data_IF_555082737897
#
_entry.id   IF_555082737897
#
_cell.length_a   1.000
_cell.length_b   1.000
_cell.length_c   1.000
_cell.angle_alpha   90.00
_cell.angle_beta   90.00
_cell.angle_gamma   90.00
#
_symmetry.space_group_name_H-M   'P 1'
#
loop_
_entity.id
_entity.type
_entity.pdbx_description
1 polymer ?
#
# COMPACT_ATOMS: atom_id res chain seq x y z
N UNK A 1 -20.63 4.94 10.60
CA UNK A 1 -19.70 4.44 9.84
C UNK A 1 -18.36 5.39 9.58
N UNK A 2 -18.54 6.88 8.73
CA UNK A 2 -17.42 7.65 8.63
C UNK A 2 -16.46 7.65 9.41
N UNK A 3 -16.64 7.61 10.81
CA UNK A 3 -15.60 7.63 11.89
C UNK A 3 -14.62 6.28 12.48
N UNK A 4 -15.77 4.76 11.88
CA UNK A 4 -14.89 3.43 12.10
C UNK A 4 -13.96 3.85 10.98
N UNK A 5 -14.35 4.43 9.94
CA UNK A 5 -14.00 4.09 8.52
C UNK A 5 -12.24 5.13 8.95
N UNK A 6 -12.36 6.44 9.40
CA UNK A 6 -11.09 7.50 9.99
C UNK A 6 -10.19 6.80 10.78
N UNK A 7 -11.04 5.88 11.47
CA UNK A 7 -10.15 5.65 12.62
C UNK A 7 -9.40 3.84 12.27
N UNK A 8 -9.49 3.44 11.33
CA UNK A 8 -9.05 2.34 10.64
C UNK A 8 -8.27 2.91 9.79
N UNK A 9 -8.03 4.11 8.80
CA UNK A 9 -7.20 4.94 8.47
C UNK A 9 -6.03 5.37 9.29
N UNK A 10 -6.47 5.78 10.54
CA UNK A 10 -5.54 6.66 11.35
C UNK A 10 -4.86 5.62 11.84
N UNK A 11 -5.57 4.15 12.22
CA UNK A 11 -4.73 2.73 12.84
C UNK A 11 -3.99 2.45 11.60
N UNK A 12 -3.52 2.29 10.78
CA UNK A 12 -3.21 2.28 9.28
C UNK A 12 -1.74 3.07 9.30
N UNK A 13 -2.28 4.60 9.19
CA UNK A 13 -0.82 5.63 9.00
C UNK A 13 -0.02 5.62 10.89
N UNK A 14 -0.79 5.22 11.88
CA UNK A 14 0.07 4.34 12.71
C UNK A 14 1.22 3.59 12.52
N UNK A 15 0.94 2.42 12.33
CA UNK A 15 1.39 1.43 11.91
C UNK A 15 2.28 1.41 10.41
N UNK A 16 2.25 2.37 9.45
CA UNK A 16 2.86 2.83 8.51
C UNK A 16 4.12 3.64 9.54
N UNK A 17 4.00 4.45 9.99
CA UNK A 17 4.54 5.48 10.61
C UNK A 17 5.56 4.72 12.02
N UNK A 18 5.41 3.65 12.35
CA UNK A 18 5.79 2.69 13.76
C UNK A 18 6.83 2.08 12.49
N UNK A 19 6.47 1.77 11.76
CA UNK A 19 7.37 0.78 10.54
C UNK A 19 8.65 1.31 10.28
N UNK A 20 8.23 2.65 9.93
CA UNK A 20 9.55 3.26 8.87
C UNK A 20 10.10 4.27 9.74
N UNK A 21 9.98 4.60 10.74
CA UNK A 21 10.60 5.50 11.62
C UNK A 21 11.63 5.14 12.61
N UNK A 22 11.53 3.99 12.92
CA UNK A 22 12.55 3.29 13.70
C UNK A 22 13.80 3.08 12.96
N UNK A 23 13.33 2.22 11.82
CA UNK A 23 14.44 2.28 10.72
C UNK A 23 15.42 3.13 10.50
N UNK A 24 14.84 4.23 10.18
CA UNK A 24 15.39 5.62 9.72
C UNK A 24 16.08 6.04 11.28
N UNK A 25 15.63 5.50 11.97
CA UNK A 25 16.42 6.34 13.63
C UNK A 25 17.75 5.70 13.37
N UNK A 26 17.29 4.55 13.49
CA UNK A 26 18.47 3.52 13.53
C UNK A 26 19.69 3.75 12.82
N UNK A 27 19.59 4.46 11.49
CA UNK A 27 20.39 4.00 10.35
C UNK A 27 21.02 5.89 10.49
N UNK A 28 20.39 6.39 10.75
CA UNK A 28 20.93 7.72 11.17
C UNK A 28 22.06 7.46 12.14
N UNK A 29 21.67 7.10 13.54
CA UNK A 29 22.51 6.97 14.85
C UNK A 29 23.58 6.17 14.34
N UNK A 30 23.57 4.84 13.92
CA UNK A 30 24.71 4.14 13.78
C UNK A 30 25.47 3.95 12.33
N UNK A 31 25.47 5.17 11.37
CA UNK A 31 25.48 5.30 10.48
C UNK A 31 25.85 4.17 9.29
N UNK A 32 25.43 3.02 9.91
CA UNK A 32 25.15 1.83 8.92
C UNK A 32 24.22 2.11 8.04
N UNK A 33 24.40 2.26 6.20
CA UNK A 33 23.34 1.94 5.34
C UNK A 33 23.11 0.84 4.62
N UNK A 34 23.58 -0.46 5.44
CA UNK A 34 23.62 -1.39 4.89
C UNK A 34 21.84 -2.39 5.70
N UNK A 35 21.32 -3.17 4.34
CA UNK A 35 20.58 -3.80 5.43
C UNK A 35 20.83 -5.30 4.57
N UNK A 36 19.69 -6.54 4.99
CA UNK A 36 19.94 -7.46 4.14
C UNK A 36 19.43 -8.05 3.69
N UNK A 37 18.97 -8.53 2.56
CA UNK A 37 18.00 -8.58 1.53
C UNK A 37 16.28 -9.39 2.11
N UNK A 38 16.96 -10.13 2.98
CA UNK A 38 15.75 -10.82 3.99
C UNK A 38 14.69 -9.65 4.65
N UNK A 39 15.11 -8.52 4.91
CA UNK A 39 14.52 -7.53 6.45
C UNK A 39 14.39 -6.49 5.03
N UNK A 40 15.22 -6.29 3.73
CA UNK A 40 14.71 -5.54 2.63
C UNK A 40 13.29 -5.78 2.19
N UNK A 41 13.47 -7.23 1.77
CA UNK A 41 12.18 -8.22 1.18
C UNK A 41 11.10 -7.61 2.06
N UNK A 42 10.96 -7.80 3.97
CA UNK A 42 9.66 -7.87 4.63
C UNK A 42 9.47 -6.68 5.08
N UNK A 43 10.53 -5.45 5.13
CA UNK A 43 9.61 -4.41 5.09
C UNK A 43 9.49 -3.52 3.84
N UNK A 44 9.42 -3.91 2.46
CA UNK A 44 8.92 -3.93 1.46
C UNK A 44 7.66 -4.20 1.53
N UNK A 45 7.31 -5.51 1.37
CA UNK A 45 6.46 -6.00 1.66
C UNK A 45 5.42 -5.42 2.54
N UNK A 46 5.45 -5.42 3.35
CA UNK A 46 4.94 -4.26 4.66
C UNK A 46 4.25 -3.08 4.30
N UNK A 47 5.19 -2.26 3.65
CA UNK A 47 5.29 -1.03 3.40
C UNK A 47 4.13 -0.98 2.31
N UNK A 48 4.08 -1.82 1.18
CA UNK A 48 3.11 -2.19 0.60
C UNK A 48 2.35 -2.40 0.24
N UNK A 49 1.92 -3.46 1.44
CA UNK A 49 0.52 -3.86 1.85
C UNK A 49 0.09 -2.89 2.50
N UNK A 50 0.27 -2.14 3.37
CA UNK A 50 0.15 -0.45 4.09
C UNK A 50 -0.87 0.20 3.19
N UNK A 51 0.43 0.52 1.58
CA UNK A 51 -0.38 0.98 1.01
C UNK A 51 -1.30 1.06 0.16
N UNK A 52 -1.07 -0.22 -0.43
CA UNK A 52 -2.51 -0.81 -0.98
C UNK A 52 -3.81 -0.70 -0.01
N UNK A 53 -3.65 -1.30 0.95
CA UNK A 53 -5.17 -0.62 2.19
C UNK A 53 -5.32 0.67 2.24
N UNK A 54 -4.05 1.05 1.90
CA UNK A 54 -4.70 3.21 2.33
C UNK A 54 -5.95 3.14 0.85
N UNK A 55 -4.56 2.89 -0.02
CA UNK A 55 -5.72 3.24 -1.12
C UNK A 55 -7.34 2.16 -1.55
N UNK A 56 -7.10 1.59 -0.79
CA UNK A 56 -8.52 1.12 -0.66
C UNK A 56 -9.65 1.21 0.05
N UNK A 57 -9.19 1.54 1.40
CA UNK A 57 -9.95 2.65 2.57
C UNK A 57 -10.36 3.83 2.11
N UNK A 58 -9.90 4.37 1.14
CA UNK A 58 -9.98 5.85 0.43
C UNK A 58 -10.88 5.79 -0.37
N UNK A 59 -10.79 4.45 -1.13
CA UNK A 59 -12.32 4.48 -2.17
C UNK A 59 -13.17 3.99 -1.59
N UNK A 60 -13.02 3.20 -0.60
CA UNK A 60 -14.51 3.40 0.60
C UNK A 60 -15.16 4.29 1.19
N UNK A 61 -14.27 5.38 1.72
CA UNK A 61 -14.54 6.67 2.19
C UNK A 61 -15.29 7.05 1.02
N UNK A 62 -14.66 7.20 -0.03
CA UNK A 62 -15.04 8.28 -1.15
C UNK A 62 -16.31 7.68 -1.25
N UNK A 63 -16.89 6.56 -1.77
CA UNK A 63 -17.98 5.69 -1.70
C UNK A 63 -19.25 6.05 -0.56
N UNK A 64 -18.28 5.56 0.37
CA UNK A 64 -19.13 6.52 2.17
C UNK A 64 -20.23 8.03 1.58
N UNK A 65 -19.43 8.64 1.44
CA UNK A 65 -19.65 9.95 0.99
C UNK A 65 -20.52 10.08 0.30
N UNK A 66 -20.44 9.30 -1.05
CA UNK A 66 -21.24 9.01 -2.03
C UNK A 66 -22.56 9.09 -2.18
N UNK A 67 -22.50 7.81 -1.08
CA UNK A 67 -23.92 7.31 -0.73
C UNK A 67 -24.74 8.88 0.26
N UNK A 68 -23.78 8.72 1.37
CA UNK A 68 -24.50 9.75 2.15
C UNK A 68 -25.18 10.89 1.74
N UNK A 69 -24.59 11.76 0.42
CA UNK A 69 -25.09 12.80 -0.39
C UNK A 69 -25.91 12.32 -0.97
N UNK A 70 -25.61 11.42 -2.35
CA UNK A 70 -26.62 11.52 -3.28
C UNK A 70 -27.87 10.39 -2.99
N UNK A 71 -27.85 9.65 -1.94
CA UNK A 71 -28.56 8.42 -1.48
C UNK A 71 -29.26 8.19 -0.31
N UNK A 72 -29.38 9.52 0.55
CA UNK A 72 -29.74 10.05 1.74
C UNK A 72 -30.61 8.68 2.53
N UNK A 73 -31.91 8.23 1.54
CA UNK A 73 -32.52 6.99 2.27
C UNK A 73 -32.52 5.95 1.92
N UNK A 74 -31.38 5.91 1.36
CA UNK A 74 -30.56 4.38 1.24
C UNK A 74 -29.50 4.10 2.19
N UNK A 75 -28.56 5.18 2.53
CA UNK A 75 -27.56 4.52 2.93
C UNK A 75 -27.87 4.30 4.32
N UNK A 76 -28.83 4.59 5.02
CA UNK A 76 -29.02 3.30 6.31
C UNK A 76 -28.96 1.99 6.24
N UNK A 77 -29.35 1.62 4.69
CA UNK A 77 -29.40 0.00 4.75
C UNK A 77 -28.16 -0.73 3.89
N UNK A 78 -27.38 0.72 3.49
CA UNK A 78 -26.22 0.13 2.40
C UNK A 78 -25.29 -0.16 3.70
N UNK A 79 -24.87 1.24 3.92
CA UNK A 79 -23.83 1.47 5.41
C UNK A 79 -24.23 1.27 6.60
N UNK A 80 -24.70 -0.13 6.65
CA UNK A 80 -25.00 -0.83 7.49
C UNK A 80 -23.21 -0.84 8.51
N UNK A 81 -22.99 -1.00 9.86
CA UNK A 81 -22.13 -1.52 10.74
C UNK A 81 -21.66 -2.72 10.39
N UNK A 82 -22.35 -3.94 9.48
CA UNK A 82 -21.76 -4.96 8.69
C UNK A 82 -21.28 -5.01 7.63
N UNK A 83 -21.88 -4.50 6.97
CA UNK A 83 -21.40 -3.83 5.45
C UNK A 83 -19.72 -2.84 5.81
N UNK A 84 -19.52 -1.93 6.62
CA UNK A 84 -18.16 -1.21 6.58
C UNK A 84 -17.57 -2.08 7.51
N UNK A 85 -17.55 -3.22 8.18
CA UNK A 85 -16.60 -4.20 8.76
C UNK A 85 -16.33 -5.02 7.40
N UNK A 86 -17.10 -5.10 6.70
CA UNK A 86 -16.67 -6.42 5.39
C UNK A 86 -16.06 -5.21 4.59
N UNK A 87 -16.19 -4.43 4.53
CA UNK A 87 -15.52 -2.96 3.69
C UNK A 87 -14.12 -2.82 3.90
N UNK A 88 -13.70 -3.13 5.54
CA UNK A 88 -12.19 -2.27 5.97
C UNK A 88 -11.88 -4.00 6.25
N UNK A 89 -12.52 -4.71 5.98
CA UNK A 89 -11.56 -6.09 6.33
C UNK A 89 -11.37 -6.49 4.81
N UNK A 90 -12.00 -5.82 4.14
CA UNK A 90 -11.88 -6.54 2.79
C UNK A 90 -10.18 -5.58 1.94
N UNK A 91 -10.33 -4.15 2.33
CA UNK A 91 -9.63 -3.47 2.18
C UNK A 91 -8.47 -4.28 2.77
N UNK A 92 -8.21 -4.65 3.71
CA UNK A 92 -6.86 -5.38 4.96
C UNK A 92 -6.66 -6.54 3.88
N UNK A 93 -7.39 -7.71 3.67
CA UNK A 93 -7.25 -8.35 2.94
C UNK A 93 -7.12 -8.47 1.29
N UNK A 94 -7.59 -7.79 0.72
CA UNK A 94 -7.62 -7.37 -0.61
C UNK A 94 -5.78 -6.92 -1.68
N UNK A 95 -4.91 -6.45 -0.38
CA UNK A 95 -3.93 -5.77 -0.88
C UNK A 95 -2.79 -7.07 -0.59
N UNK A 96 -2.93 -7.82 0.19
CA UNK A 96 -2.03 -9.14 0.63
C UNK A 96 -1.71 -10.07 -0.35
N UNK A 97 -2.36 -10.82 -1.38
CA UNK A 97 -2.16 -11.67 -2.21
C UNK A 97 -1.12 -10.98 -3.44
N UNK A 98 -2.05 -9.68 -3.62
CA UNK A 98 -1.05 -8.86 -4.69
C UNK A 98 0.44 -8.15 -4.42
N UNK A 99 0.43 -8.26 -3.27
CA UNK A 99 2.05 -7.52 -2.50
C UNK A 99 2.72 -8.31 -2.34
N UNK A 100 2.49 -9.61 -1.79
CA UNK A 100 3.10 -11.02 -1.30
C UNK A 100 3.56 -11.13 -2.68
N UNK A 101 2.81 -11.85 -3.89
CA UNK A 101 3.01 -11.87 -5.43
C UNK A 101 4.35 -10.83 -5.92
N UNK A 102 4.00 -9.53 -6.18
CA UNK A 102 4.93 -8.58 -6.24
C UNK A 102 6.57 -8.58 -5.63
N UNK A 103 6.72 -8.55 -4.00
CA UNK A 103 7.79 -9.06 -3.62
C UNK A 103 8.33 -10.42 -3.90
N UNK A 104 7.86 -11.27 -4.14
CA UNK A 104 8.10 -12.98 -4.35
C UNK A 104 9.00 -12.77 -5.86
N UNK A 105 8.17 -12.12 -6.62
CA UNK A 105 8.18 -12.10 -8.17
C UNK A 105 10.15 -10.88 -7.95
N UNK A 106 9.78 -9.76 -7.32
CA UNK A 106 10.97 -9.07 -7.11
C UNK A 106 12.17 -10.12 -6.49
N UNK A 107 12.28 -10.57 -5.81
CA UNK A 107 13.36 -11.23 -4.82
C UNK A 107 13.59 -12.51 -5.40
N UNK A 108 12.78 -12.80 -6.35
CA UNK A 108 13.40 -14.53 -7.13
C UNK A 108 14.23 -13.85 -8.11
N UNK A 109 14.42 -12.72 -8.67
CA UNK A 109 14.66 -12.47 -9.71
C UNK A 109 16.71 -12.58 -9.22
N UNK A 110 18.27 -12.81 -9.62
CA UNK A 110 19.02 -13.18 -9.40
C UNK A 110 19.79 -12.06 -8.86
N UNK A 111 20.25 -12.25 -8.24
CA UNK A 111 21.09 -11.01 -7.48
C UNK A 111 22.79 -10.98 -7.64
N UNK A 112 22.86 -10.28 -8.36
CA UNK A 112 24.30 -10.58 -7.98
C UNK A 112 25.34 -9.42 -7.22
N UNK A 113 26.27 -10.17 -6.19
CA UNK A 113 27.30 -8.95 -5.38
C UNK A 113 26.43 -9.87 -3.88
N UNK A 114 26.79 -9.09 -2.93
CA UNK A 114 26.62 -8.89 -1.49
C UNK A 114 25.06 -8.84 -1.07
N UNK A 115 24.62 -9.65 -0.44
CA UNK A 115 23.48 -9.76 0.08
C UNK A 115 23.24 -8.84 0.97
N UNK A 116 23.62 -7.72 0.63
CA UNK A 116 23.77 -6.51 1.31
C UNK A 116 23.40 -5.27 0.83
N UNK A 117 22.57 -4.95 0.95
CA UNK A 117 22.13 -3.44 0.18
C UNK A 117 22.54 -2.27 0.99
N UNK A 118 23.54 -1.81 0.26
CA UNK A 118 24.23 -0.19 0.44
C UNK A 118 23.13 0.91 0.30
N UNK A 119 21.86 0.63 0.80
CA UNK A 119 20.81 2.02 0.78
C UNK A 119 20.04 2.67 1.91
N UNK A 120 20.03 3.99 2.14
CA UNK A 120 19.10 4.36 3.57
C UNK A 120 17.99 3.90 3.78
N UNK A 121 16.98 3.21 2.26
CA UNK A 121 15.41 2.68 2.38
C UNK A 121 15.71 1.71 1.44
N UNK A 122 15.05 0.85 1.72
CA UNK A 122 14.60 -0.19 1.19
C UNK A 122 13.61 -0.09 0.27
N UNK A 123 13.88 0.08 -1.42
CA UNK A 123 12.87 0.88 -2.26
C UNK A 123 13.23 -0.06 -3.42
N UNK A 124 12.18 -0.02 -4.37
CA UNK A 124 11.88 -1.04 -5.60
C UNK A 124 13.38 -0.26 -6.31
N UNK A 125 13.65 0.76 -7.02
CA UNK A 125 14.77 1.33 -8.14
C UNK A 125 15.99 0.49 -7.33
N UNK A 126 16.81 0.91 -6.12
CA UNK A 126 17.73 0.35 -5.60
C UNK A 126 17.95 -1.33 -6.19
N UNK A 127 17.03 -1.89 -6.03
CA UNK A 127 16.39 -3.24 -5.49
C UNK A 127 16.79 -3.96 -7.14
N UNK A 128 15.87 -2.97 -8.38
CA UNK A 128 16.51 -3.26 -9.84
C UNK A 128 17.99 -3.35 -10.25
N UNK A 129 18.35 -1.89 -9.12
CA UNK A 129 20.13 -2.10 -10.20
C UNK A 129 21.06 -3.23 -9.23
N UNK A 130 20.80 -3.86 -8.55
CA UNK A 130 21.56 -5.47 -7.97
C UNK A 130 21.19 -6.19 -8.48
N UNK A 131 20.20 -6.45 -9.35
CA UNK A 131 20.17 -7.75 -10.05
C UNK A 131 20.17 -7.88 -11.57
N UNK A 132 20.67 -9.34 -11.40
CA UNK A 132 21.53 -9.67 -12.52
C UNK A 132 20.70 -9.76 -13.96
N UNK A 133 20.49 -9.56 -14.78
CA UNK A 133 19.94 -10.32 -16.08
C UNK A 133 18.54 -8.89 -16.89
N UNK A 134 17.63 -9.01 -17.67
CA UNK A 134 16.49 -8.39 -18.02
C UNK A 134 15.77 -8.43 -16.96
N UNK A 135 15.51 -7.05 -16.28
CA UNK A 135 14.55 -6.28 -15.17
C UNK A 135 13.41 -5.96 -15.79
N UNK A 136 13.60 -5.46 -17.30
CA UNK A 136 12.73 -4.92 -17.90
C UNK A 136 10.50 -5.48 -17.42
N UNK A 137 10.84 -6.68 -17.59
CA UNK A 137 9.75 -7.33 -17.74
C UNK A 137 8.84 -6.68 -15.66
N UNK A 138 9.65 -7.22 -15.02
CA UNK A 138 9.86 -6.83 -13.42
C UNK A 138 9.22 -5.40 -13.23
N UNK A 139 9.92 -4.76 -13.96
CA UNK A 139 9.75 -3.03 -13.54
C UNK A 139 8.60 -2.89 -14.37
N UNK A 140 8.25 -3.00 -15.28
CA UNK A 140 6.73 -2.84 -16.15
C UNK A 140 5.67 -2.94 -15.47
N UNK A 141 5.77 -4.88 -15.01
CA UNK A 141 4.62 -4.94 -14.11
C UNK A 141 4.35 -4.54 -12.90
N UNK A 142 5.51 -3.88 -11.98
CA UNK A 142 5.57 -3.69 -10.63
C UNK A 142 5.18 -1.92 -10.99
N UNK A 143 5.11 -1.19 -11.90
CA UNK A 143 4.88 0.42 -12.42
C UNK A 143 3.35 0.13 -12.79
N UNK A 144 2.78 -1.08 -13.91
CA UNK A 144 1.14 -1.15 -13.74
C UNK A 144 0.61 -1.28 -12.63
N UNK A 145 0.64 -1.94 -11.82
CA UNK A 145 0.05 -2.48 -10.96
C UNK A 145 0.03 -0.78 -9.83
N UNK A 146 1.12 -0.33 -9.39
CA UNK A 146 0.96 1.20 -8.65
C UNK A 146 0.55 1.82 -9.58
N UNK A 147 0.64 2.07 -10.90
CA UNK A 147 -0.41 2.71 -11.64
C UNK A 147 -2.13 2.46 -11.14
N UNK A 148 -2.22 1.69 -11.39
CA UNK A 148 -3.38 0.81 -11.16
C UNK A 148 -3.76 0.92 -9.71
N UNK A 149 -3.42 0.88 -8.88
CA UNK A 149 -3.58 1.28 -7.35
C UNK A 149 -3.99 2.38 -7.04
N UNK A 150 -3.18 3.19 -7.41
CA UNK A 150 -3.32 4.77 -7.55
C UNK A 150 -4.40 5.49 -7.87
N UNK A 151 -4.75 5.27 -9.52
CA UNK A 151 -5.38 5.74 -10.16
C UNK A 151 -6.70 5.04 -10.19
N UNK A 152 -6.83 4.08 -9.70
CA UNK A 152 -8.31 3.32 -9.52
C UNK A 152 -9.09 4.33 -8.72
N UNK A 153 -8.79 4.41 -7.40
CA UNK A 153 -9.36 4.97 -6.40
C UNK A 153 -9.33 6.68 -6.58
N UNK A 154 -8.42 7.17 -6.87
CA UNK A 154 -8.46 8.51 -7.59
C UNK A 154 -9.90 8.77 -8.81
N UNK A 155 -9.51 7.87 -9.59
CA UNK A 155 -10.96 8.46 -10.20
C UNK A 155 -12.52 7.96 -9.48
N UNK A 156 -12.20 7.06 -8.69
CA UNK A 156 -13.34 6.79 -7.76
C UNK A 156 -14.08 8.21 -6.93
N UNK A 157 -12.74 8.96 -6.81
CA UNK A 157 -13.04 9.69 -6.02
C UNK A 157 -13.26 11.14 -6.81
N UNK A 158 -12.96 11.03 -7.83
CA UNK A 158 -12.84 12.38 -8.42
C UNK A 158 -14.30 12.24 -9.25
N UNK A 159 -14.78 10.98 -9.74
CA UNK A 159 -16.11 10.66 -9.82
C UNK A 159 -16.97 11.10 -8.83
N UNK A 160 -17.11 10.62 -7.74
CA UNK A 160 -17.79 10.62 -6.33
C UNK A 160 -18.15 12.34 -6.14
N UNK A 161 -16.81 13.01 -6.23
CA UNK A 161 -16.80 14.65 -6.12
C UNK A 161 -17.33 15.14 -7.10
N UNK A 162 -17.72 14.39 -8.54
CA UNK A 162 -18.55 15.21 -9.51
C UNK A 162 -19.48 14.71 -9.22
N UNK A 163 -20.12 14.19 -8.88
CA UNK A 163 -21.58 13.70 -8.82
C UNK A 163 -22.55 14.40 -7.73
N UNK A 164 -21.66 15.15 -6.77
CA UNK A 164 -21.87 15.87 -5.42
C UNK A 164 -21.79 17.22 -5.68
N UNK A 165 -21.27 17.59 -6.67
CA UNK A 165 -21.31 19.39 -7.45
C UNK A 165 -22.54 19.21 -8.59
#
# INVERSE_FOLDING_TARGET
>A
PMYFLLGNFSLLEICYVSTTLPRMLTNLWTQRRTISLAACAAQMCWILMLGATECFLLAVMAYDRYMAICSPLHYPLVMNYKVCIQLVVGSWIGGIPVQIGQTFQIFSLPFCGSNLINHFFCDIPPIFKLACGNTFVNEVMVYIVAVLFVMVPFLLILVSYGRII
#
